data_IF_322653537413
#
_entry.id   IF_322653537413
#
_cell.length_a   1.000
_cell.length_b   1.000
_cell.length_c   1.000
_cell.angle_alpha   90.00
_cell.angle_beta   90.00
_cell.angle_gamma   90.00
#
_symmetry.space_group_name_H-M   'P 1'
#
loop_
_entity.id
_entity.type
_entity.pdbx_description
1 polymer ?
#
# COMPACT_ATOMS: atom_id res chain seq x y z
N UNK A 1 7.35 -37.79 40.26
CA UNK A 1 6.35 -37.55 38.61
C UNK A 1 7.83 -38.00 37.75
N UNK A 2 7.72 -39.34 36.94
CA UNK A 2 8.46 -39.03 35.36
C UNK A 2 8.14 -38.50 34.28
N UNK A 3 8.66 -37.17 34.00
CA UNK A 3 8.27 -36.25 33.02
C UNK A 3 8.85 -37.48 31.41
N UNK A 4 7.53 -37.72 30.98
CA UNK A 4 7.62 -38.19 29.49
C UNK A 4 7.99 -37.59 28.37
N UNK A 5 8.24 -36.53 28.83
CA UNK A 5 8.22 -35.18 27.75
C UNK A 5 9.42 -34.27 28.21
N UNK A 6 10.62 -33.77 28.00
CA UNK A 6 11.50 -35.50 27.91
C UNK A 6 11.97 -36.49 29.07
N UNK A 7 11.80 -37.02 28.96
CA UNK A 7 12.56 -38.24 30.01
C UNK A 7 13.61 -37.69 30.14
N UNK A 8 14.55 -37.04 30.92
CA UNK A 8 15.11 -36.31 31.48
C UNK A 8 16.38 -37.60 31.76
N UNK A 9 16.04 -38.66 31.99
CA UNK A 9 17.29 -40.15 32.35
C UNK A 9 17.91 -40.59 30.75
N UNK A 10 16.72 -40.53 29.95
CA UNK A 10 16.98 -41.31 28.67
C UNK A 10 17.73 -40.23 27.41
N UNK A 11 17.19 -39.03 28.02
CA UNK A 11 17.90 -37.75 27.42
C UNK A 11 19.35 -37.25 27.79
N UNK A 12 19.90 -37.63 28.76
CA UNK A 12 21.14 -37.74 29.27
C UNK A 12 20.91 -36.19 30.10
N UNK A 13 20.08 -35.28 30.48
CA UNK A 13 19.66 -34.55 31.35
C UNK A 13 20.23 -34.41 32.91
N UNK A 14 20.79 -33.20 33.30
CA UNK A 14 21.04 -33.84 34.64
C UNK A 14 19.90 -33.99 35.86
N UNK A 15 20.32 -35.01 36.82
CA UNK A 15 19.19 -35.10 37.72
C UNK A 15 18.89 -34.27 38.73
N UNK A 16 19.45 -33.19 38.88
CA UNK A 16 19.36 -32.06 39.79
C UNK A 16 18.60 -31.06 39.15
N UNK A 17 17.26 -31.38 39.80
CA UNK A 17 15.98 -30.67 39.24
C UNK A 17 15.95 -29.27 39.22
N UNK A 18 16.80 -28.73 40.23
CA UNK A 18 16.55 -26.70 40.54
C UNK A 18 17.76 -26.10 39.25
N UNK A 19 18.69 -26.93 38.18
CA UNK A 19 19.56 -26.83 37.64
C UNK A 19 18.59 -25.83 36.10
N UNK A 20 17.27 -26.52 36.44
CA UNK A 20 16.22 -26.28 35.24
C UNK A 20 14.95 -26.14 35.73
N UNK A 21 14.48 -26.70 36.82
CA UNK A 21 13.10 -26.48 37.42
C UNK A 21 12.94 -25.22 38.40
N UNK A 22 11.58 -24.07 38.65
CA UNK A 22 11.81 -23.11 39.58
C UNK A 22 10.63 -24.71 40.85
N UNK A 23 11.50 -25.15 41.49
CA UNK A 23 10.70 -25.47 42.58
C UNK A 23 9.86 -24.79 43.50
N UNK A 24 9.82 -23.75 43.25
CA UNK A 24 8.51 -22.55 44.16
C UNK A 24 7.57 -22.29 42.93
N UNK A 25 7.27 -23.03 41.83
CA UNK A 25 6.56 -22.96 40.67
C UNK A 25 5.36 -24.14 40.60
N UNK A 26 4.23 -23.66 40.92
CA UNK A 26 3.33 -24.66 40.56
C UNK A 26 3.10 -25.22 39.04
N UNK A 27 3.87 -26.66 38.95
CA UNK A 27 4.02 -26.93 37.52
C UNK A 27 5.43 -26.90 36.40
N UNK A 28 6.63 -26.81 37.78
CA UNK A 28 8.10 -27.25 37.79
C UNK A 28 8.12 -26.18 36.78
N UNK A 29 7.77 -24.96 36.51
CA UNK A 29 8.53 -24.06 34.97
C UNK A 29 9.56 -24.27 35.06
N UNK A 30 10.24 -24.34 34.03
CA UNK A 30 11.60 -24.24 33.14
C UNK A 30 12.05 -23.34 33.09
N UNK A 31 13.48 -22.89 34.11
CA UNK A 31 13.88 -22.10 33.86
C UNK A 31 14.81 -21.57 32.94
N UNK A 32 15.17 -20.68 32.08
CA UNK A 32 16.32 -19.91 31.03
C UNK A 32 16.75 -20.95 29.85
N UNK A 33 16.20 -21.82 29.57
CA UNK A 33 16.28 -22.45 28.09
C UNK A 33 16.40 -21.41 26.75
N UNK A 34 16.52 -21.79 25.54
CA UNK A 34 16.40 -21.77 24.31
C UNK A 34 17.03 -19.89 24.22
N UNK A 35 18.04 -19.49 25.26
CA UNK A 35 18.05 -17.80 24.71
C UNK A 35 18.80 -17.39 23.60
N UNK A 36 19.88 -18.15 23.31
CA UNK A 36 19.51 -18.58 21.30
C UNK A 36 19.17 -18.50 20.45
N UNK A 37 17.59 -19.16 20.77
CA UNK A 37 16.72 -19.34 19.90
C UNK A 37 15.35 -18.96 20.56
N UNK A 38 14.62 -18.13 20.70
CA UNK A 38 13.24 -18.48 21.80
C UNK A 38 12.50 -18.98 20.73
N UNK A 39 11.72 -19.84 21.44
CA UNK A 39 10.08 -20.63 21.21
C UNK A 39 9.17 -19.81 21.03
N UNK A 40 9.07 -18.85 20.16
CA UNK A 40 8.18 -17.97 19.74
C UNK A 40 7.82 -18.18 18.38
N UNK A 41 6.81 -17.78 18.02
CA UNK A 41 5.78 -17.86 16.89
C UNK A 41 5.39 -19.72 16.45
N UNK A 42 5.68 -19.83 15.20
CA UNK A 42 5.28 -20.95 14.89
C UNK A 42 6.38 -22.11 15.76
N UNK A 43 7.23 -21.77 16.74
CA UNK A 43 8.26 -22.66 17.25
C UNK A 43 7.84 -22.83 18.99
N UNK A 44 6.76 -22.26 19.10
CA UNK A 44 5.88 -22.06 20.45
C UNK A 44 5.22 -22.95 20.84
N UNK A 45 5.54 -24.02 21.83
CA UNK A 45 4.78 -25.14 22.25
C UNK A 45 5.37 -26.61 21.42
N UNK A 46 5.96 -26.74 20.75
CA UNK A 46 6.96 -27.61 20.09
C UNK A 46 7.07 -28.76 21.04
N UNK A 47 7.27 -29.99 20.98
CA UNK A 47 7.92 -31.33 21.82
C UNK A 47 9.36 -30.95 21.77
N UNK A 48 10.03 -31.23 22.95
CA UNK A 48 11.40 -31.18 22.87
C UNK A 48 12.05 -31.98 21.86
N UNK A 49 11.89 -33.29 22.10
CA UNK A 49 12.19 -33.79 20.89
C UNK A 49 11.99 -34.09 19.43
N UNK A 50 11.08 -32.54 18.80
CA UNK A 50 10.89 -32.41 17.66
C UNK A 50 12.36 -31.67 16.88
N UNK A 51 12.95 -30.84 18.06
CA UNK A 51 14.23 -30.49 17.37
C UNK A 51 15.53 -31.25 18.12
N UNK A 52 15.10 -31.51 19.11
CA UNK A 52 16.45 -32.75 19.28
C UNK A 52 16.49 -33.97 19.65
N UNK A 53 16.61 -34.58 18.36
CA UNK A 53 16.57 -36.18 17.37
C UNK A 53 17.74 -36.66 17.88
N UNK A 54 18.58 -36.20 18.55
CA UNK A 54 19.89 -36.73 18.78
C UNK A 54 20.53 -36.24 20.14
N UNK A 55 20.94 -37.29 20.73
CA UNK A 55 22.25 -37.06 22.12
C UNK A 55 23.65 -36.36 21.74
N UNK A 56 24.00 -36.13 22.80
CA UNK A 56 23.56 -34.67 23.78
C UNK A 56 22.56 -34.06 23.01
N UNK A 57 21.72 -33.48 23.51
CA UNK A 57 20.90 -32.38 23.37
C UNK A 57 21.27 -30.84 23.23
N UNK A 58 22.72 -30.78 23.46
CA UNK A 58 23.14 -29.30 23.29
C UNK A 58 23.48 -29.35 21.62
N UNK A 59 23.87 -30.32 20.70
CA UNK A 59 24.56 -29.86 19.34
C UNK A 59 22.87 -29.70 18.16
N UNK A 60 22.40 -29.01 18.83
CA UNK A 60 21.51 -28.20 17.16
C UNK A 60 21.82 -26.46 17.15
N UNK A 61 21.67 -26.32 15.07
CA UNK A 61 22.04 -25.18 15.31
C UNK A 61 20.99 -24.76 15.34
N UNK A 62 20.98 -23.17 16.01
CA UNK A 62 20.07 -21.82 15.51
C UNK A 62 19.24 -21.29 14.19
N UNK A 63 20.67 -22.32 13.34
CA UNK A 63 20.63 -21.45 11.52
C UNK A 63 19.18 -21.84 11.46
N UNK A 64 18.18 -20.92 10.74
CA UNK A 64 17.08 -21.46 9.80
C UNK A 64 16.84 -22.32 8.57
N UNK A 65 18.04 -22.24 8.14
CA UNK A 65 18.86 -23.36 7.12
C UNK A 65 19.16 -24.65 7.66
N UNK A 66 19.69 -24.84 9.18
CA UNK A 66 19.69 -25.67 9.21
C UNK A 66 18.43 -26.92 9.45
N UNK A 67 17.27 -26.70 9.44
CA UNK A 67 16.00 -27.07 9.33
C UNK A 67 14.82 -27.14 8.20
N UNK A 68 15.04 -25.64 7.80
CA UNK A 68 14.44 -25.46 6.88
C UNK A 68 14.74 -24.66 5.45
N UNK A 69 16.05 -26.30 5.10
CA UNK A 69 16.47 -25.87 3.75
C UNK A 69 15.80 -27.11 2.70
N UNK A 70 14.48 -28.03 3.36
CA UNK A 70 13.47 -28.33 2.58
C UNK A 70 12.58 -27.39 2.01
N UNK A 71 11.83 -26.67 2.80
CA UNK A 71 11.12 -25.56 2.89
C UNK A 71 11.60 -24.55 1.73
N UNK A 72 12.48 -23.89 1.71
CA UNK A 72 13.33 -23.43 1.21
C UNK A 72 13.57 -23.54 -0.67
N UNK A 73 13.82 -24.41 -0.66
CA UNK A 73 13.93 -25.37 -1.96
C UNK A 73 12.71 -25.56 -2.60
N UNK A 74 11.35 -26.19 -1.93
CA UNK A 74 10.66 -26.71 -2.21
C UNK A 74 8.97 -25.60 -2.32
N UNK A 75 9.31 -24.15 -1.46
CA UNK A 75 8.45 -22.77 -2.07
C UNK A 75 8.49 -22.28 -3.49
N UNK A 76 7.28 -22.63 -4.04
CA UNK A 76 7.10 -21.76 -5.64
C UNK A 76 6.52 -20.77 -5.48
N UNK A 77 6.16 -20.01 -4.89
CA UNK A 77 5.16 -18.65 -4.70
C UNK A 77 5.23 -17.76 -3.32
N UNK A 78 7.10 -16.83 -3.61
CA UNK A 78 7.73 -16.65 -4.60
C UNK A 78 8.54 -17.94 -4.56
N UNK A 79 9.03 -18.37 -5.99
CA UNK A 79 10.02 -19.44 -5.78
C UNK A 79 11.46 -19.12 -5.37
N UNK A 80 11.69 -19.65 -4.03
CA UNK A 80 13.19 -19.15 -3.56
C UNK A 80 14.26 -19.19 -4.32
N UNK A 81 14.51 -20.41 -4.92
CA UNK A 81 15.36 -20.69 -5.74
C UNK A 81 15.76 -20.10 -6.75
N UNK A 82 14.43 -20.11 -7.78
CA UNK A 82 14.25 -19.59 -9.28
C UNK A 82 15.22 -17.93 -8.68
N UNK A 83 14.03 -17.22 -8.01
CA UNK A 83 14.39 -16.24 -7.93
C UNK A 83 16.02 -15.67 -7.23
N UNK A 84 16.65 -16.52 -6.49
CA UNK A 84 18.22 -16.24 -6.16
C UNK A 84 17.96 -15.77 -4.86
N UNK A 85 17.32 -16.07 -4.05
CA UNK A 85 17.06 -15.38 -2.69
C UNK A 85 18.08 -15.88 -1.69
N UNK A 86 18.83 -15.43 -1.03
CA UNK A 86 19.81 -15.75 0.35
C UNK A 86 18.85 -16.28 1.13
N UNK A 87 19.63 -17.67 1.47
CA UNK A 87 19.03 -18.65 2.98
C UNK A 87 19.16 -17.62 4.40
N UNK A 88 19.46 -16.14 4.25
CA UNK A 88 19.15 -15.08 5.05
C UNK A 88 17.65 -15.17 5.47
N UNK A 89 17.54 -16.22 6.46
CA UNK A 89 16.03 -16.13 6.09
C UNK A 89 14.92 -14.83 6.97
N UNK A 90 15.76 -14.47 8.02
CA UNK A 90 14.95 -12.90 9.00
C UNK A 90 15.22 -11.71 7.13
N UNK A 91 15.82 -11.81 6.40
CA UNK A 91 15.79 -10.52 6.01
C UNK A 91 14.12 -10.00 5.23
N UNK A 92 13.34 -11.14 5.07
CA UNK A 92 12.12 -11.67 4.91
C UNK A 92 10.98 -11.36 6.14
N UNK A 93 11.46 -12.85 6.78
CA UNK A 93 10.28 -13.79 7.22
C UNK A 93 10.88 -13.32 9.19
N UNK A 94 9.80 -13.02 9.19
CA UNK A 94 9.79 -12.87 11.04
C UNK A 94 9.58 -14.12 11.84
N UNK A 95 10.75 -14.55 12.75
CA UNK A 95 10.61 -16.27 13.06
C UNK A 95 9.62 -15.77 14.60
N UNK A 96 9.09 -14.46 14.97
CA UNK A 96 8.30 -14.18 15.99
C UNK A 96 6.76 -14.58 15.82
N UNK A 97 6.36 -14.75 14.12
CA UNK A 97 5.41 -14.29 13.81
C UNK A 97 4.71 -16.19 13.19
N UNK A 98 3.63 -15.95 13.23
CA UNK A 98 2.97 -17.66 12.73
C UNK A 98 2.57 -17.50 11.67
N UNK A 99 3.42 -18.62 10.88
CA UNK A 99 3.59 -18.72 9.47
C UNK A 99 5.27 -18.21 8.75
N UNK A 100 5.24 -18.33 7.83
CA UNK A 100 5.87 -17.59 6.87
C UNK A 100 5.87 -16.04 6.08
N UNK A 101 5.12 -15.36 6.98
CA UNK A 101 4.42 -14.68 6.87
C UNK A 101 5.61 -13.27 6.82
N UNK A 102 5.32 -12.33 5.53
CA UNK A 102 6.61 -11.39 5.33
C UNK A 102 5.62 -9.96 5.64
N UNK A 103 5.43 -9.63 6.83
CA UNK A 103 4.90 -8.16 7.33
C UNK A 103 5.55 -6.96 6.18
N UNK A 104 4.20 -6.38 5.60
CA UNK A 104 4.82 -5.23 5.19
C UNK A 104 5.34 -5.51 3.29
N UNK A 105 5.42 -6.84 3.35
CA UNK A 105 5.17 -7.30 1.62
C UNK A 105 4.25 -6.65 0.59
N UNK A 106 4.70 -6.17 -0.26
CA UNK A 106 4.38 -5.35 -0.93
C UNK A 106 3.88 -3.70 -0.56
N UNK A 107 4.38 -3.14 0.47
CA UNK A 107 4.23 -1.91 1.51
C UNK A 107 4.17 -0.40 0.13
N UNK A 108 4.85 -1.04 -0.81
CA UNK A 108 4.97 -0.09 -2.36
C UNK A 108 3.63 0.06 -3.26
N UNK A 109 2.85 -0.78 -2.94
CA UNK A 109 1.95 -1.44 -3.93
C UNK A 109 0.78 -1.74 -3.13
N UNK A 110 -0.42 -0.94 -3.11
CA UNK A 110 -1.42 -1.14 -2.40
C UNK A 110 -2.38 -2.61 -2.71
N UNK A 111 -2.44 -3.69 -2.04
CA UNK A 111 -2.92 -4.84 -2.61
C UNK A 111 -4.49 -4.53 -1.77
N UNK A 112 -5.32 -3.34 -2.57
CA UNK A 112 -6.59 -3.03 -2.18
C UNK A 112 -7.52 -3.73 -2.92
N UNK A 113 -8.71 -3.75 -2.75
CA UNK A 113 -9.63 -4.15 -3.63
C UNK A 113 -9.39 -4.95 -5.14
N UNK A 114 -9.44 -4.81 -6.23
CA UNK A 114 -9.16 -5.54 -7.16
C UNK A 114 -7.84 -6.24 -7.65
N UNK A 115 -6.64 -5.04 -6.73
CA UNK A 115 -5.26 -5.80 -6.85
C UNK A 115 -5.14 -6.50 -5.55
N UNK A 116 -6.10 -6.89 -4.63
CA UNK A 116 -6.07 -7.72 -3.88
C UNK A 116 -6.32 -9.11 -4.50
N UNK A 117 -5.00 -9.80 -5.38
CA UNK A 117 -4.97 -11.03 -6.06
C UNK A 117 -3.94 -12.19 -4.43
N UNK A 118 -4.48 -13.05 -5.39
CA UNK A 118 -3.44 -14.50 -4.10
C UNK A 118 -2.69 -15.04 -5.36
N UNK A 119 -2.58 -15.07 -6.27
CA UNK A 119 -1.57 -15.59 -7.12
C UNK A 119 -1.04 -14.78 -7.70
N UNK A 120 0.32 -14.65 -6.95
CA UNK A 120 1.25 -13.56 -7.26
C UNK A 120 2.28 -13.43 -8.61
N UNK A 121 1.57 -14.65 -9.44
CA UNK A 121 2.04 -14.49 -11.00
C UNK A 121 1.09 -14.00 -11.52
N UNK A 122 -0.19 -13.42 -11.24
CA UNK A 122 -1.14 -12.19 -11.69
C UNK A 122 -0.62 -11.00 -11.92
N UNK A 123 0.80 -10.89 -11.15
CA UNK A 123 1.63 -9.48 -11.38
C UNK A 123 3.02 -9.97 -11.85
N UNK A 124 3.49 -11.03 -11.50
CA UNK A 124 5.01 -11.36 -11.60
C UNK A 124 4.86 -12.36 -12.01
N UNK A 125 5.00 -11.77 -13.50
CA UNK A 125 4.79 -13.05 -14.61
C UNK A 125 6.81 -12.81 -14.78
N UNK A 126 7.63 -12.31 -14.31
CA UNK A 126 9.53 -12.91 -14.49
C UNK A 126 9.45 -13.24 -13.09
N UNK A 127 10.49 -14.17 -12.75
CA UNK A 127 11.25 -15.04 -12.10
C UNK A 127 11.86 -13.46 -11.05
N UNK A 128 12.12 -12.42 -11.51
CA UNK A 128 12.88 -11.39 -10.70
C UNK A 128 11.25 -10.38 -10.15
N UNK A 129 10.80 -10.72 -9.02
CA UNK A 129 9.85 -9.68 -8.49
C UNK A 129 9.98 -8.61 -7.79
N UNK A 130 11.35 -7.85 -8.20
CA UNK A 130 11.82 -6.73 -8.10
C UNK A 130 10.97 -5.98 -8.92
N UNK A 131 10.71 -6.05 -10.35
CA UNK A 131 10.79 -5.43 -11.59
C UNK A 131 9.12 -4.85 -11.57
N UNK A 132 8.29 -4.91 -10.84
CA UNK A 132 6.98 -4.56 -11.20
C UNK A 132 7.18 -3.08 -10.21
N UNK A 133 6.32 -2.12 -11.59
CA UNK A 133 6.07 -0.76 -11.56
C UNK A 133 5.04 -0.76 -10.49
N UNK A 134 4.87 0.41 -9.42
CA UNK A 134 3.55 0.61 -8.76
C UNK A 134 2.96 1.87 -9.72
N UNK A 135 3.38 2.28 -10.39
CA UNK A 135 2.81 3.42 -11.46
C UNK A 135 1.44 2.62 -12.38
N UNK A 136 0.60 3.07 -11.93
CA UNK A 136 -0.78 2.71 -12.29
C UNK A 136 -0.68 2.50 -13.96
N UNK A 137 -0.02 3.49 -14.51
CA UNK A 137 0.00 3.85 -15.82
C UNK A 137 1.01 2.44 -16.59
N UNK A 138 2.00 1.87 -15.97
CA UNK A 138 2.41 1.19 -16.34
C UNK A 138 2.15 -0.36 -16.48
N UNK A 139 0.90 -1.13 -16.34
CA UNK A 139 0.00 -1.67 -16.49
C UNK A 139 -1.16 -1.19 -17.13
N UNK A 140 -1.82 0.30 -16.95
CA UNK A 140 -2.85 0.70 -17.47
C UNK A 140 -2.92 1.42 -18.53
N UNK A 141 -1.95 1.87 -19.00
CA UNK A 141 -1.84 2.92 -19.99
C UNK A 141 -2.91 2.55 -21.51
N UNK A 142 -3.38 0.90 -21.86
CA UNK A 142 -3.84 0.93 -22.45
C UNK A 142 -5.97 1.21 -22.13
N UNK A 143 -6.05 1.12 -20.88
CA UNK A 143 -6.95 1.93 -20.43
C UNK A 143 -7.26 3.23 -20.50
N UNK A 144 -5.97 4.20 -19.95
CA UNK A 144 -6.18 5.20 -20.08
C UNK A 144 -6.15 6.06 -21.44
N UNK A 145 -5.60 4.99 -22.59
CA UNK A 145 -5.41 5.40 -23.69
C UNK A 145 -6.52 5.39 -24.53
N UNK A 146 -7.35 4.44 -24.28
CA UNK A 146 -8.69 4.08 -24.36
C UNK A 146 -10.42 4.88 -23.98
N UNK A 147 -10.23 5.21 -23.18
CA UNK A 147 -10.78 5.92 -22.26
C UNK A 147 -11.32 6.95 -23.16
N UNK A 148 -12.62 7.03 -23.83
CA UNK A 148 -13.17 8.10 -24.25
C UNK A 148 -14.34 9.02 -23.50
N UNK A 149 -14.75 9.09 -22.26
CA UNK A 149 -15.45 10.05 -21.96
C UNK A 149 -14.66 9.93 -19.81
N UNK A 150 -14.09 11.38 -19.84
CA UNK A 150 -13.45 12.13 -20.34
C UNK A 150 -12.15 11.30 -21.58
N UNK A 151 -11.90 11.59 -22.60
CA UNK A 151 -10.92 10.97 -23.36
C UNK A 151 -9.29 11.40 -22.68
N UNK A 152 -8.94 10.62 -22.25
CA UNK A 152 -7.82 11.61 -21.28
C UNK A 152 -6.66 11.47 -22.28
N UNK A 153 -6.39 10.74 -23.45
CA UNK A 153 -5.28 11.00 -23.99
C UNK A 153 -5.71 12.26 -25.14
N UNK A 154 -6.96 12.89 -25.84
CA UNK A 154 -7.43 13.76 -26.39
C UNK A 154 -7.12 15.47 -25.94
N UNK A 155 -7.48 15.04 -24.48
CA UNK A 155 -7.76 16.01 -23.25
C UNK A 155 -6.29 16.23 -22.84
N UNK A 156 -5.03 15.38 -23.32
CA UNK A 156 -3.69 15.32 -22.17
C UNK A 156 -3.86 15.34 -21.11
N UNK A 157 -4.87 14.76 -20.37
CA UNK A 157 -4.22 14.64 -18.95
C UNK A 157 -3.14 13.68 -18.69
N UNK A 158 -2.80 14.17 -17.23
CA UNK A 158 -1.09 13.09 -16.79
C UNK A 158 -1.89 11.53 -16.49
N UNK A 159 -0.34 10.69 -16.66
CA UNK A 159 -0.83 9.72 -16.29
C UNK A 159 -0.46 9.15 -15.04
N UNK A 160 -0.36 10.15 -14.49
CA UNK A 160 -0.61 10.46 -12.81
C UNK A 160 -2.22 10.08 -12.29
N UNK A 161 -2.78 8.88 -12.51
CA UNK A 161 -4.04 8.41 -12.14
C UNK A 161 -4.56 8.95 -10.80
N UNK A 162 -4.10 8.59 -9.52
CA UNK A 162 -3.88 9.02 -8.31
C UNK A 162 -4.57 11.02 -7.89
N UNK A 163 -4.38 11.48 -9.06
CA UNK A 163 -4.93 12.81 -8.92
C UNK A 163 -6.47 12.92 -9.16
N UNK A 164 -6.95 12.02 -10.19
CA UNK A 164 -8.39 11.71 -10.16
C UNK A 164 -8.97 10.38 -9.37
N UNK A 165 -8.44 9.69 -9.33
CA UNK A 165 -8.93 8.52 -9.03
C UNK A 165 -8.54 7.52 -7.84
N UNK A 166 -9.19 6.85 -7.36
CA UNK A 166 -8.60 6.42 -5.91
C UNK A 166 -9.17 4.71 -6.02
N UNK A 167 -8.68 3.73 -5.15
CA UNK A 167 -8.53 2.44 -5.38
C UNK A 167 -9.49 1.93 -4.50
N UNK A 168 -10.50 2.93 -3.76
CA UNK A 168 -11.05 2.31 -2.32
C UNK A 168 -12.67 3.76 -2.30
N UNK A 169 -13.68 3.15 -2.99
CA UNK A 169 -14.00 2.02 -2.99
C UNK A 169 -14.13 1.10 -4.25
N UNK A 170 -13.34 1.68 -5.18
CA UNK A 170 -13.13 1.60 -6.58
C UNK A 170 -12.69 3.07 -7.49
N UNK A 171 -12.47 2.29 -9.10
CA UNK A 171 -12.07 2.84 -9.94
C UNK A 171 -13.29 3.94 -10.34
N UNK A 172 -14.06 4.38 -9.77
CA UNK A 172 -15.25 4.56 -10.82
C UNK A 172 -16.10 5.71 -10.74
N UNK A 173 -16.60 6.62 -11.24
CA UNK A 173 -16.08 7.82 -11.58
C UNK A 173 -14.68 8.47 -10.96
N UNK A 174 -13.69 8.69 -11.29
CA UNK A 174 -13.24 10.25 -10.40
C UNK A 174 -13.68 11.20 -10.43
N UNK A 175 -14.41 11.52 -9.14
CA UNK A 175 -14.90 13.12 -8.94
C UNK A 175 -14.36 13.71 -8.82
N UNK A 176 -14.57 14.70 -9.74
CA UNK A 176 -13.75 16.62 -9.70
C UNK A 176 -14.07 17.44 -8.71
N UNK A 177 -14.93 16.64 -7.66
CA UNK A 177 -15.27 17.26 -6.07
C UNK A 177 -14.01 18.38 -5.97
N UNK A 178 -12.61 17.82 -6.13
CA UNK A 178 -11.83 18.44 -5.40
C UNK A 178 -11.77 20.23 -6.63
N UNK A 179 -12.57 20.31 -6.81
CA UNK A 179 -12.59 21.51 -7.84
C UNK A 179 -13.11 22.38 -6.47
N UNK A 180 -14.14 22.10 -5.74
CA UNK A 180 -14.27 22.67 -4.87
C UNK A 180 -13.30 23.06 -3.85
N UNK A 181 -12.84 22.66 -3.87
CA UNK A 181 -12.03 22.48 -2.63
C UNK A 181 -10.68 23.00 -3.32
N UNK A 182 -9.72 22.93 -4.36
CA UNK A 182 -8.64 23.28 -4.79
C UNK A 182 -8.59 23.84 -5.81
N UNK A 183 -9.80 24.19 -6.77
CA UNK A 183 -10.23 25.37 -7.71
C UNK A 183 -11.30 26.03 -7.82
N UNK A 184 -11.63 26.26 -8.66
CA UNK A 184 -13.24 27.39 -8.74
C UNK A 184 -14.05 26.05 -8.50
N UNK A 185 -15.20 26.65 -7.66
CA UNK A 185 -15.92 25.72 -7.44
C UNK A 185 -17.34 25.36 -8.25
N UNK A 186 -17.16 23.85 -8.65
CA UNK A 186 -18.19 23.37 -9.67
C UNK A 186 -19.63 22.53 -9.54
N UNK A 187 -19.61 21.89 -8.48
CA UNK A 187 -20.11 20.81 -7.80
C UNK A 187 -21.15 21.52 -6.91
N UNK A 188 -20.66 22.74 -6.15
CA UNK A 188 -21.62 23.73 -5.20
C UNK A 188 -21.55 25.49 -5.98
N UNK A 189 -22.95 26.14 -5.29
CA UNK A 189 -22.51 27.35 -5.93
C UNK A 189 -23.38 27.47 -6.81
N UNK A 190 -23.45 28.48 -7.61
CA UNK A 190 -24.28 28.72 -8.87
C UNK A 190 -23.86 28.41 -10.15
N UNK A 191 -22.64 27.53 -10.23
CA UNK A 191 -22.39 26.52 -11.16
C UNK A 191 -22.62 25.08 -11.27
N UNK A 192 -23.38 24.91 -10.01
CA UNK A 192 -24.32 23.56 -9.66
C UNK A 192 -24.92 23.08 -10.60
N UNK A 193 -24.35 22.12 -11.44
CA UNK A 193 -25.28 21.69 -12.47
C UNK A 193 -25.10 22.05 -14.21
N UNK A 194 -24.41 23.23 -14.00
CA UNK A 194 -24.33 23.99 -15.62
C UNK A 194 -23.37 23.46 -16.50
N UNK A 195 -22.13 23.50 -15.82
CA UNK A 195 -21.52 22.44 -16.51
C UNK A 195 -21.62 21.44 -16.94
N UNK A 196 -21.02 20.71 -18.24
CA UNK A 196 -21.49 19.10 -18.88
C UNK A 196 -19.96 18.51 -19.35
N UNK A 197 -18.88 20.10 -19.65
CA UNK A 197 -17.53 19.34 -20.52
C UNK A 197 -16.24 19.90 -19.89
N UNK A 198 -15.16 19.50 -19.56
CA UNK A 198 -14.47 20.50 -19.14
C UNK A 198 -13.78 21.53 -19.88
N UNK A 199 -14.56 21.42 -21.36
CA UNK A 199 -14.31 22.66 -22.44
C UNK A 199 -14.81 23.73 -22.40
N UNK A 200 -16.21 23.72 -21.31
CA UNK A 200 -17.35 24.92 -21.22
C UNK A 200 -16.32 25.55 -20.18
N UNK A 201 -15.31 25.67 -19.56
CA UNK A 201 -14.50 26.43 -18.55
C UNK A 201 -13.01 26.59 -19.05
N UNK A 202 -12.63 25.49 -19.85
CA UNK A 202 -11.11 25.07 -20.07
C UNK A 202 -11.29 25.55 -21.56
N UNK A 203 -11.05 26.60 -22.04
CA UNK A 203 -11.24 27.14 -23.78
C UNK A 203 -9.74 27.06 -24.63
N UNK A 204 -8.78 25.97 -24.28
CA UNK A 204 -7.96 25.40 -24.56
C UNK A 204 -7.42 24.42 -24.41
N UNK A 205 -7.91 23.32 -25.78
CA UNK A 205 -7.35 21.97 -25.98
C UNK A 205 -6.14 21.74 -25.12
N UNK A 206 -6.17 20.81 -24.30
CA UNK A 206 -5.39 19.88 -23.72
C UNK A 206 -4.20 21.45 -22.90
N UNK A 207 -4.82 22.12 -22.20
CA UNK A 207 -4.20 23.50 -21.18
C UNK A 207 -5.48 24.02 -20.53
N UNK A 208 -5.58 22.93 -19.17
CA UNK A 208 -6.85 23.12 -18.29
C UNK A 208 -6.28 24.37 -17.37
N UNK A 209 -4.68 25.18 -17.52
CA UNK A 209 -4.98 26.35 -16.49
C UNK A 209 -5.18 27.51 -17.67
N UNK A 210 -5.75 27.63 -18.66
CA UNK A 210 -6.68 28.49 -19.26
C UNK A 210 -7.84 28.04 -19.48
N UNK A 211 -8.66 29.10 -18.76
CA UNK A 211 -10.24 29.20 -18.89
C UNK A 211 -10.33 30.86 -19.00
N UNK A 212 -12.38 30.46 -19.20
CA UNK A 212 -12.93 31.85 -19.78
C UNK A 212 -14.23 31.79 -18.34
N UNK A 213 -14.13 33.00 -18.03
CA UNK A 213 -15.31 33.37 -17.15
C UNK A 213 -16.44 34.17 -18.17
N UNK A 214 -15.54 35.14 -18.73
CA UNK A 214 -16.79 36.05 -19.74
C UNK A 214 -17.09 35.21 -21.34
N UNK A 215 -16.46 34.52 -21.67
CA UNK A 215 -17.56 33.48 -22.45
C UNK A 215 -19.14 33.30 -21.80
N UNK A 216 -19.18 33.15 -20.79
CA UNK A 216 -21.01 33.37 -19.92
C UNK A 216 -21.28 34.19 -19.11
N UNK A 217 -20.30 34.47 -18.37
CA UNK A 217 -20.43 35.85 -17.57
C UNK A 217 -19.92 37.26 -18.57
N UNK A 218 -21.02 37.61 -19.74
CA UNK A 218 -20.91 38.63 -20.33
C UNK A 218 -20.96 40.08 -19.61
N UNK A 219 -19.99 40.77 -19.54
CA UNK A 219 -20.07 42.08 -19.02
C UNK A 219 -19.43 42.88 -20.16
N UNK A 220 -20.50 42.84 -21.25
CA UNK A 220 -20.27 43.65 -22.86
C UNK A 220 -20.74 44.80 -22.33
N UNK A 221 -20.98 45.26 -21.53
CA UNK A 221 -21.11 46.75 -20.76
C UNK A 221 -20.13 47.17 -19.82
N UNK A 222 -18.88 47.74 -19.95
CA UNK A 222 -17.95 48.27 -19.11
C UNK A 222 -18.59 49.44 -17.99
N UNK A 223 -19.53 49.63 -18.54
CA UNK A 223 -19.89 50.50 -17.43
C UNK A 223 -20.51 49.61 -15.98
N UNK A 224 -22.18 49.08 -16.41
CA UNK A 224 -22.66 47.66 -15.80
C UNK A 224 -21.50 46.85 -14.91
N UNK A 225 -20.03 46.92 -15.26
CA UNK A 225 -19.55 46.40 -14.85
C UNK A 225 -18.72 47.44 -13.61
N UNK A 226 -18.64 48.33 -14.07
CA UNK A 226 -18.36 49.81 -13.23
C UNK A 226 -18.53 50.07 -12.23
N UNK A 227 -20.01 50.34 -12.49
CA UNK A 227 -20.96 50.57 -11.05
C UNK A 227 -20.72 48.95 -10.07
N UNK A 228 -20.98 48.33 -10.43
CA UNK A 228 -20.76 47.24 -9.50
C UNK A 228 -19.23 46.98 -8.79
N UNK A 229 -18.09 47.43 -9.29
CA UNK A 229 -16.62 47.67 -8.76
C UNK A 229 -16.65 49.06 -8.27
N UNK A 230 -17.15 49.97 -8.31
CA UNK A 230 -16.76 51.39 -7.80
C UNK A 230 -16.11 51.40 -6.79
N UNK A 231 -16.19 50.51 -6.07
CA UNK A 231 -15.24 50.64 -4.76
C UNK A 231 -13.57 50.11 -4.96
N UNK A 232 -13.36 49.30 -6.03
CA UNK A 232 -12.74 47.93 -6.09
C UNK A 232 -11.41 48.99 -7.23
N UNK A 233 -10.94 49.67 -6.89
CA UNK A 233 -9.89 50.14 -7.97
C UNK A 233 -8.86 49.46 -8.54
N UNK A 234 -8.67 49.87 -10.44
CA UNK A 234 -8.01 48.72 -11.14
C UNK A 234 -7.96 47.77 -11.40
N UNK A 235 -10.05 47.15 -11.20
CA UNK A 235 -10.01 45.58 -11.80
C UNK A 235 -9.93 45.86 -13.23
N UNK A 236 -9.86 44.75 -13.96
CA UNK A 236 -9.47 44.31 -15.19
C UNK A 236 -10.46 43.28 -16.25
N UNK A 237 -11.20 43.37 -16.69
CA UNK A 237 -11.68 42.19 -18.03
C UNK A 237 -11.26 41.39 -18.38
N UNK A 238 -10.51 40.49 -17.73
CA UNK A 238 -10.40 38.92 -17.84
C UNK A 238 -10.53 38.03 -16.90
N UNK A 239 -10.38 37.30 -17.11
CA UNK A 239 -11.07 35.90 -16.71
C UNK A 239 -10.02 35.29 -15.12
N UNK A 240 -8.75 35.64 -15.78
CA UNK A 240 -7.81 35.28 -14.29
C UNK A 240 -8.02 36.95 -13.11
N UNK A 241 -8.13 37.53 -13.45
CA UNK A 241 -8.28 38.45 -12.59
C UNK A 241 -9.96 38.57 -11.96
N UNK A 242 -11.04 37.91 -12.44
CA UNK A 242 -11.98 38.06 -12.01
C UNK A 242 -11.55 36.81 -10.99
N UNK A 243 -11.29 35.52 -11.44
CA UNK A 243 -10.92 34.36 -10.51
C UNK A 243 -10.43 34.87 -9.52
N UNK A 244 -9.73 35.83 -9.53
CA UNK A 244 -8.56 35.72 -8.05
C UNK A 244 -9.49 36.59 -7.09
N UNK A 245 -10.49 37.58 -7.35
CA UNK A 245 -11.45 38.57 -6.66
C UNK A 245 -12.52 37.43 -6.25
N UNK A 246 -13.02 36.90 -7.50
CA UNK A 246 -14.40 35.67 -7.23
C UNK A 246 -13.83 34.57 -6.99
N UNK A 247 -13.00 33.84 -6.16
CA UNK A 247 -12.82 32.79 -6.25
C UNK A 247 -13.41 31.61 -6.15
N UNK A 248 -15.14 31.89 -5.59
CA UNK A 248 -16.44 30.95 -5.64
C UNK A 248 -17.20 31.44 -6.34
N UNK A 249 -17.03 32.32 -7.37
CA UNK A 249 -18.40 32.82 -8.07
C UNK A 249 -19.23 33.24 -6.99
N UNK A 250 -18.79 33.67 -6.06
CA UNK A 250 -19.95 34.75 -5.45
C UNK A 250 -19.26 36.35 -5.92
N UNK A 251 -20.46 37.05 -6.09
CA UNK A 251 -20.10 38.57 -6.71
C UNK A 251 -20.73 38.83 -4.89
#
# INVERSE_FOLDING_TARGET
MATTEPDHGAAGFSMECTECHDVNTIGWSVLGFHSAFPLTGNHDGSACVECHTSMPYDNISSECNSCHTDDFLATTEPDHNASGYSMACTDCHDPNTIGWNIPGFHSMFHLTGVHDVADCNACHTSADYTQISSECASCHIDDFNNTTDPNHADQGFSTECTLCHSLDPGWTPAGFTDHDGQCFPIYSGNHQGEWNTCIDCHTTPNNYTLFSCIDCHEHDDPNDLADEHDEVNGYVYQSTACYNCHPDGSE
#
